data_IF_548410318497
#
_entry.id   IF_548410318497
#
_cell.length_a   1.000
_cell.length_b   1.000
_cell.length_c   1.000
_cell.angle_alpha   90.00
_cell.angle_beta   90.00
_cell.angle_gamma   90.00
#
_symmetry.space_group_name_H-M   'P 1'
#
loop_
_entity.id
_entity.type
_entity.pdbx_description
1 polymer ?
#
# COMPACT_ATOMS: atom_id res chain seq x y z
N UNK A 1 8.25 -6.78 -9.27
CA UNK A 1 8.18 -5.94 -10.79
C UNK A 1 6.98 -5.25 -10.30
N UNK A 2 7.00 -4.26 -10.82
CA UNK A 2 5.46 -3.54 -11.17
C UNK A 2 4.70 -3.95 -11.77
N UNK A 3 3.37 -4.26 -11.38
CA UNK A 3 2.17 -4.73 -12.48
C UNK A 3 0.82 -3.85 -12.31
N UNK A 4 0.89 -2.99 -13.53
CA UNK A 4 -0.64 -2.79 -13.72
C UNK A 4 -1.78 -2.89 -13.27
N UNK A 5 -2.56 -2.25 -12.49
CA UNK A 5 -4.11 -2.72 -11.98
C UNK A 5 -5.31 -1.88 -12.55
N UNK A 6 -5.64 -2.42 -13.45
CA UNK A 6 -6.39 -1.44 -14.46
C UNK A 6 -8.21 -1.27 -13.41
N UNK A 7 -8.03 -2.09 -11.99
CA UNK A 7 -9.81 -1.74 -11.24
C UNK A 7 -9.13 -0.60 -10.49
N UNK A 8 -7.56 0.01 -10.08
CA UNK A 8 -7.54 1.05 -9.74
C UNK A 8 -7.39 2.43 -10.72
N UNK A 9 -8.53 3.38 -10.01
CA UNK A 9 -8.69 4.24 -11.08
C UNK A 9 -7.28 5.28 -11.13
N UNK A 10 -6.45 4.98 -11.58
CA UNK A 10 -5.19 5.89 -11.07
C UNK A 10 -3.90 5.93 -12.48
N UNK A 11 -3.71 6.41 -12.84
CA UNK A 11 -3.09 6.35 -14.25
C UNK A 11 -2.05 5.43 -14.43
N UNK A 12 -1.39 4.64 -15.03
CA UNK A 12 0.00 3.59 -15.22
C UNK A 12 1.01 4.42 -14.40
N UNK A 13 1.04 5.75 -15.04
CA UNK A 13 2.47 5.88 -14.32
C UNK A 13 2.55 6.30 -12.84
N UNK A 14 1.58 7.13 -12.59
CA UNK A 14 1.00 7.38 -10.86
C UNK A 14 1.33 5.78 -10.10
N UNK A 15 0.36 4.93 -10.23
CA UNK A 15 0.82 3.64 -10.20
C UNK A 15 1.94 2.75 -9.90
N UNK A 16 2.86 3.23 -10.92
CA UNK A 16 4.16 2.55 -10.99
C UNK A 16 5.32 3.84 -9.95
N UNK A 17 4.74 5.12 -9.77
CA UNK A 17 5.41 5.80 -8.57
C UNK A 17 4.92 5.42 -7.47
N UNK A 18 3.22 5.75 -6.88
CA UNK A 18 3.01 5.04 -5.60
C UNK A 18 3.71 3.62 -5.58
N UNK A 19 3.77 2.74 -6.57
CA UNK A 19 4.66 1.26 -6.58
C UNK A 19 6.07 1.29 -5.42
N UNK A 20 6.35 2.14 -6.61
CA UNK A 20 8.30 1.90 -6.32
C UNK A 20 8.24 3.14 -5.31
N UNK A 21 7.58 4.03 -4.44
CA UNK A 21 7.99 5.08 -3.45
C UNK A 21 7.55 4.32 -2.57
N UNK A 22 6.61 3.77 -2.04
CA UNK A 22 6.69 2.66 -1.17
C UNK A 22 7.09 1.68 -0.89
N UNK A 23 7.94 1.10 -1.82
CA UNK A 23 9.26 0.33 -1.74
C UNK A 23 10.15 1.11 -0.90
N UNK A 24 10.38 2.55 -0.99
CA UNK A 24 11.50 3.39 -0.62
C UNK A 24 10.88 3.69 0.93
N UNK A 25 10.36 2.78 1.74
CA UNK A 25 9.80 3.01 2.94
C UNK A 25 10.95 3.23 4.37
N UNK A 26 11.91 2.35 3.74
CA UNK A 26 12.70 1.97 4.93
C UNK A 26 13.75 3.20 4.94
N UNK A 27 13.95 3.47 3.57
CA UNK A 27 15.31 4.81 3.33
C UNK A 27 14.18 6.14 3.67
N UNK A 28 13.06 6.21 3.41
CA UNK A 28 12.24 7.85 3.88
C UNK A 28 12.71 8.25 5.09
N UNK A 29 12.61 9.60 5.15
CA UNK A 29 12.16 10.23 6.63
C UNK A 29 11.58 10.23 7.57
N UNK A 30 11.41 10.21 8.67
CA UNK A 30 10.86 9.88 9.73
C UNK A 30 9.12 10.89 9.62
N UNK A 31 9.11 11.57 8.67
CA UNK A 31 7.76 12.49 8.41
C UNK A 31 7.21 12.02 7.43
N UNK A 32 7.59 11.49 6.21
CA UNK A 32 7.25 10.74 4.98
C UNK A 32 6.55 8.94 5.32
N UNK A 33 7.68 8.40 6.48
CA UNK A 33 7.41 7.15 6.94
C UNK A 33 5.77 7.83 7.91
N UNK A 34 5.77 8.84 8.65
CA UNK A 34 4.50 8.61 8.95
C UNK A 34 3.53 9.05 8.44
N UNK A 35 3.21 9.74 7.49
CA UNK A 35 2.26 9.66 6.34
C UNK A 35 1.92 8.90 5.27
N UNK A 36 3.11 7.62 5.03
CA UNK A 36 2.94 6.41 4.31
C UNK A 36 1.71 5.43 5.71
N UNK A 37 2.49 5.80 7.02
CA UNK A 37 1.63 5.13 7.91
C UNK A 37 -0.12 5.78 8.32
N UNK A 38 -0.14 7.16 8.48
CA UNK A 38 -1.01 7.65 8.34
C UNK A 38 -2.37 6.93 7.60
N UNK A 39 -1.60 7.19 5.80
CA UNK A 39 -2.64 6.77 5.15
C UNK A 39 -2.85 5.13 4.89
N UNK A 40 -2.27 4.20 5.30
CA UNK A 40 -2.47 3.03 5.91
C UNK A 40 -3.69 2.68 6.80
N UNK A 41 -3.61 3.73 7.74
CA UNK A 41 -4.47 3.83 8.89
C UNK A 41 -5.92 3.99 7.97
N UNK A 42 -6.02 5.48 7.30
CA UNK A 42 -6.91 5.92 6.10
C UNK A 42 -7.64 4.82 5.39
N UNK A 43 -6.71 4.18 4.96
CA UNK A 43 -7.35 3.30 3.59
C UNK A 43 -7.19 2.19 3.67
N UNK A 44 -7.08 1.30 5.22
CA UNK A 44 -7.42 -0.03 5.69
C UNK A 44 -7.90 0.18 7.24
N UNK A 45 -8.01 0.57 7.90
CA UNK A 45 -8.56 0.84 9.55
C UNK A 45 -7.88 -0.58 10.39
N UNK A 46 -8.63 -1.70 10.57
CA UNK A 46 -7.76 -2.45 11.40
C UNK A 46 -6.67 -3.59 10.63
N UNK A 47 -7.25 -2.84 9.32
CA UNK A 47 -5.92 -4.06 8.35
C UNK A 47 -4.24 -2.79 7.85
N UNK A 48 -4.52 -1.96 8.75
CA UNK A 48 -3.56 -0.74 8.10
C UNK A 48 -1.85 -1.44 8.68
N UNK A 49 -1.43 -2.18 9.59
CA UNK A 49 -0.69 -3.14 9.98
C UNK A 49 0.05 -4.02 8.32
N UNK A 50 -1.04 -5.04 8.16
CA UNK A 50 -0.76 -5.97 6.93
C UNK A 50 -0.74 -4.90 5.85
N UNK A 51 -1.65 -3.89 5.51
CA UNK A 51 -1.51 -3.07 4.19
C UNK A 51 -0.07 -2.27 4.10
N UNK A 52 0.49 -1.86 5.41
CA UNK A 52 1.64 -1.08 5.33
C UNK A 52 2.97 -2.63 4.54
N UNK A 53 2.83 -3.36 5.55
CA UNK A 53 3.98 -4.52 5.09
C UNK A 53 3.28 -4.73 3.60
N UNK A 54 2.45 -4.89 3.41
CA UNK A 54 1.99 -5.20 2.08
C UNK A 54 2.63 -4.37 0.42
N UNK A 55 2.42 -3.11 1.03
CA UNK A 55 2.58 -2.15 0.44
C UNK A 55 4.19 -1.38 0.25
N UNK A 56 5.09 -1.60 1.42
CA UNK A 56 6.36 -1.31 1.76
C UNK A 56 7.32 -2.85 1.54
N UNK A 57 6.98 -3.99 1.70
CA UNK A 57 7.92 -4.71 1.35
C UNK A 57 8.25 -5.85 0.25
N UNK A 58 7.15 -5.75 -0.77
CA UNK A 58 7.03 -6.22 -2.05
C UNK A 58 6.50 -7.81 -1.80
N UNK A 59 6.47 -7.99 -0.71
CA UNK A 59 5.94 -9.61 -0.19
C UNK A 59 4.66 -10.10 -1.07
N UNK A 60 4.13 -10.99 -0.97
CA UNK A 60 2.91 -11.66 -1.65
C UNK A 60 1.77 -11.29 -0.72
N UNK A 61 0.71 -11.19 -1.18
CA UNK A 61 -0.42 -10.58 -0.50
C UNK A 61 -1.01 -12.20 0.78
N UNK A 62 -0.58 -12.99 -0.21
CA UNK A 62 -1.05 -14.33 0.97
C UNK A 62 -0.22 -14.27 2.01
N UNK A 63 1.37 -14.35 1.94
CA UNK A 63 2.26 -14.48 2.99
C UNK A 63 1.98 -13.39 3.60
N UNK A 64 1.50 -12.02 3.41
CA UNK A 64 1.04 -10.84 4.48
C UNK A 64 -0.08 -11.63 4.85
N UNK A 65 -1.22 -11.94 4.35
CA UNK A 65 -2.28 -11.91 4.96
C UNK A 65 -2.12 -13.36 5.77
N UNK A 66 -1.76 -14.39 5.72
CA UNK A 66 -0.57 -15.24 6.79
C UNK A 66 -0.02 -15.03 7.94
N UNK A 67 1.02 -13.85 7.81
CA UNK A 67 1.22 -13.07 8.95
C UNK A 67 0.33 -12.75 9.62
N UNK A 68 -0.62 -12.00 9.14
CA UNK A 68 -1.84 -11.37 9.90
C UNK A 68 -3.14 -11.72 10.34
N UNK A 69 -3.07 -12.91 10.08
CA UNK A 69 -4.32 -13.51 10.28
C UNK A 69 -5.53 -13.39 9.64
N UNK A 70 -4.99 -12.56 8.23
CA UNK A 70 -6.04 -12.24 7.26
C UNK A 70 -6.77 -13.58 6.63
N UNK A 71 -7.85 -13.97 6.66
CA UNK A 71 -9.11 -14.99 5.96
C UNK A 71 -8.93 -14.73 4.22
N UNK A 72 -8.75 -13.70 4.02
CA UNK A 72 -9.47 -13.34 2.59
C UNK A 72 -8.73 -12.28 2.09
N UNK A 73 -7.61 -12.63 0.92
CA UNK A 73 -7.06 -11.22 0.28
C UNK A 73 -8.02 -9.50 -0.09
N UNK A 74 -9.14 -10.05 -0.53
CA UNK A 74 -10.06 -9.04 -0.78
C UNK A 74 -9.93 -7.69 -0.16
N UNK A 75 -9.96 -7.80 0.91
CA UNK A 75 -10.33 -6.69 1.76
C UNK A 75 -9.14 -5.84 2.08
N UNK A 76 -7.74 -6.84 1.62
CA UNK A 76 -6.21 -5.80 1.10
C UNK A 76 -6.64 -5.01 0.21
N UNK A 77 -7.28 -5.93 -1.35
CA UNK A 77 -7.16 -5.22 -2.53
C UNK A 77 -8.05 -4.05 -2.99
N UNK A 78 -8.95 -3.85 -1.74
CA UNK A 78 -10.13 -3.07 -1.16
C UNK A 78 -9.77 -2.16 -0.79
N UNK A 79 -8.61 -1.89 0.36
CA UNK A 79 -7.86 -1.04 1.00
C UNK A 79 -6.76 -0.25 -0.01
N UNK A 80 -5.57 -1.39 -0.97
CA UNK A 80 -4.96 -0.69 -1.77
C UNK A 80 -5.73 -0.04 -2.70
N UNK A 81 -6.88 -0.01 -3.39
CA UNK A 81 -7.62 0.80 -4.53
C UNK A 81 -7.60 1.75 -3.41
N UNK A 82 -8.20 2.16 -2.18
CA UNK A 82 -8.00 3.79 -1.77
C UNK A 82 -6.98 4.11 -1.06
N UNK A 83 -5.84 3.00 -1.19
CA UNK A 83 -4.51 3.65 -0.88
C UNK A 83 -3.88 4.52 -1.87
N UNK A 84 -3.91 4.05 -3.01
CA UNK A 84 -4.03 4.51 -4.34
C UNK A 84 -4.51 5.72 -4.64
N UNK A 85 -5.37 5.72 -4.53
CA UNK A 85 -6.46 7.14 -4.60
C UNK A 85 -6.16 8.20 -3.81
N UNK A 86 -6.19 7.87 -2.55
CA UNK A 86 -5.67 8.82 -1.54
C UNK A 86 -3.77 9.11 -1.35
N UNK A 87 -3.11 8.66 -2.70
CA UNK A 87 -2.13 8.55 -2.37
C UNK A 87 -1.08 10.75 -2.23
N UNK A 88 -0.56 10.98 -1.59
CA UNK A 88 -0.28 12.46 -1.39
C UNK A 88 0.63 12.64 -2.84
N UNK A 89 0.23 13.94 -3.75
CA UNK A 89 1.03 14.22 -4.61
C UNK A 89 2.39 14.71 -3.95
N UNK A 90 2.76 14.80 -3.26
CA UNK A 90 4.02 15.69 -2.62
C UNK A 90 4.62 14.94 -1.66
N UNK A 91 4.88 13.71 -1.75
CA UNK A 91 5.59 12.38 -0.99
C UNK A 91 6.80 11.66 -1.65
#
# INVERSE_FOLDING_TARGET
MFRYKPSIPVPYKRQGYIYFRSLQYPNMSEKDRQRIRALCERSAGHLSKAMLEYVTTGNSVKAVCHRHFIASPTSIYRALKRYYELFPTDL
#
